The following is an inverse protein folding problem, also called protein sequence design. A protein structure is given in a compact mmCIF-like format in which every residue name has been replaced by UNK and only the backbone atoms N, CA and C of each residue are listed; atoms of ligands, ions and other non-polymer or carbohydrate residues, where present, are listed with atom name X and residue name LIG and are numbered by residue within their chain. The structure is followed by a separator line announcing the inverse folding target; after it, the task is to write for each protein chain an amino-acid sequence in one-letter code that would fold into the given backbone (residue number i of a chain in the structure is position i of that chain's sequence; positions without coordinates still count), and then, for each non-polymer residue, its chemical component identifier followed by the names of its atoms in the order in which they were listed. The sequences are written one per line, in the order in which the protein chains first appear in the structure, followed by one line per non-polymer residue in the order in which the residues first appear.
data_IF_337279853680
#
_entry.id   IF_337279853680
#
_cell.length_a   1.000
_cell.length_b   1.000
_cell.length_c   1.000
_cell.angle_alpha   90.00
_cell.angle_beta   90.00
_cell.angle_gamma   90.00
#
_symmetry.space_group_name_H-M   'P 1'
#
loop_
_entity.id
_entity.type
_entity.pdbx_description
1 polymer ?
#
# COMPACT_ATOMS: atom_id res chain seq x y z
N UNK A 1 -2.26 4.91 -8.12
CA UNK A 1 -2.31 3.58 -9.14
C UNK A 1 -3.08 1.96 -9.13
N UNK A 2 -4.71 2.57 -9.05
CA UNK A 2 -5.76 1.98 -8.89
C UNK A 2 -5.48 1.19 -10.15
N UNK A 3 -5.59 1.28 -11.30
CA UNK A 3 -6.00 0.48 -12.38
C UNK A 3 -4.36 -0.56 -12.99
N UNK A 4 -3.52 -0.21 -12.33
CA UNK A 4 -2.32 -1.24 -12.09
C UNK A 4 -1.78 -1.87 -11.35
N UNK A 5 -2.40 -1.96 -9.96
CA UNK A 5 -2.96 -2.72 -9.36
C UNK A 5 -4.11 -3.53 -9.27
N UNK A 6 -5.17 -3.48 -10.24
CA UNK A 6 -6.42 -4.22 -10.18
C UNK A 6 -7.46 -3.94 -9.24
N UNK A 7 -7.62 -2.72 -8.82
CA UNK A 7 -8.20 -2.30 -7.63
C UNK A 7 -9.25 -1.67 -8.29
N UNK A 8 -9.52 -1.46 -9.47
CA UNK A 8 -10.93 -0.46 -10.05
C UNK A 8 -12.21 -1.64 -9.83
N UNK A 9 -11.85 -2.86 -9.42
CA UNK A 9 -13.10 -3.87 -9.36
C UNK A 9 -13.78 -3.48 -7.80
N UNK A 10 -12.78 -3.12 -6.78
CA UNK A 10 -12.87 -3.30 -5.32
C UNK A 10 -13.24 -1.67 -5.43
N UNK A 11 -12.29 -0.60 -5.90
CA UNK A 11 -13.33 0.41 -6.07
C UNK A 11 -14.52 0.73 -6.24
N UNK A 12 -15.32 0.09 -7.23
CA UNK A 12 -16.45 -0.08 -7.98
C UNK A 12 -17.30 -0.26 -6.59
N UNK A 13 -17.46 -1.31 -6.17
CA UNK A 13 -18.07 -2.13 -5.39
C UNK A 13 -18.06 -1.38 -3.71
N UNK A 14 -16.76 -1.14 -3.57
CA UNK A 14 -16.70 -0.86 -1.85
C UNK A 14 -16.58 0.96 -1.82
N UNK A 15 -16.87 1.65 -2.59
CA UNK A 15 -16.07 3.04 -2.11
C UNK A 15 -16.15 3.90 -1.51
N UNK A 16 -16.18 3.60 -0.42
CA UNK A 16 -16.51 3.84 0.89
C UNK A 16 -15.05 3.47 1.78
N UNK A 17 -14.59 2.48 1.15
CA UNK A 17 -13.34 1.48 1.88
C UNK A 17 -12.08 1.48 1.12
N UNK A 18 -12.24 2.53 -0.20
CA UNK A 18 -11.27 2.71 -1.04
C UNK A 18 -10.62 4.15 -0.93
N UNK A 19 -9.05 4.21 -0.73
CA UNK A 19 -8.42 5.24 -0.62
C UNK A 19 -7.39 5.09 -2.01
N UNK A 20 -7.20 6.24 -2.83
CA UNK A 20 -6.56 6.11 -4.01
C UNK A 20 -5.55 7.21 -3.44
N UNK A 21 -4.70 7.23 -3.08
CA UNK A 21 -3.46 8.54 -2.53
C UNK A 21 -2.94 9.19 -3.26
N UNK A 22 -2.84 8.28 -4.65
CA UNK A 22 -1.61 9.09 -5.91
C UNK A 22 -0.49 8.25 -5.55
N UNK A 23 0.87 9.03 -6.27
CA UNK A 23 1.83 8.56 -6.24
C UNK A 23 2.08 9.04 -5.06
N UNK A 24 2.14 8.69 -3.80
CA UNK A 24 2.44 9.21 -2.66
C UNK A 24 2.85 7.76 -1.76
N UNK A 25 3.84 7.34 -2.03
CA UNK A 25 3.96 5.74 -1.14
C UNK A 25 3.72 6.28 0.45
N UNK A 26 4.82 7.10 0.84
CA UNK A 26 5.09 7.39 2.19
C UNK A 26 3.65 8.04 2.80
N UNK A 27 2.57 8.13 2.00
CA UNK A 27 1.64 8.88 2.36
C UNK A 27 0.63 7.58 2.76
N UNK A 28 0.91 7.01 1.52
CA UNK A 28 0.00 5.38 2.16
C UNK A 28 0.25 4.82 3.37
N UNK A 29 1.51 4.63 3.55
CA UNK A 29 1.98 3.75 4.80
C UNK A 29 1.56 4.57 5.93
N UNK A 30 2.11 5.47 5.72
CA UNK A 30 1.62 6.26 7.00
C UNK A 30 0.15 6.59 7.63
N UNK A 31 -0.98 6.77 6.36
CA UNK A 31 -2.26 6.47 6.25
C UNK A 31 -2.75 5.57 6.91
N UNK A 32 -2.18 3.98 6.76
CA UNK A 32 -2.77 3.00 7.42
C UNK A 32 -1.86 2.51 8.19
N UNK A 33 -1.13 3.64 8.64
CA UNK A 33 -0.53 3.39 10.22
C UNK A 33 -1.74 3.89 11.53
N UNK A 34 -2.19 4.68 11.12
CA UNK A 34 -2.75 5.72 11.32
C UNK A 34 -4.34 5.00 11.29
N UNK A 35 -4.68 4.39 10.63
CA UNK A 35 -6.24 3.63 10.24
C UNK A 35 -6.00 2.49 11.43
N UNK A 36 -4.66 1.60 11.38
CA UNK A 36 -4.58 0.62 12.09
C UNK A 36 -4.54 0.99 14.08
N UNK A 37 -4.07 2.06 14.01
CA UNK A 37 -4.28 2.60 15.33
C UNK A 37 -5.93 2.50 15.91
N UNK A 38 -7.00 3.04 14.94
CA UNK A 38 -7.76 3.05 15.01
C UNK A 38 -8.74 1.57 14.92
N UNK A 39 -7.66 0.79 14.88
CA UNK A 39 -8.44 -0.76 14.90
C UNK A 39 -9.66 -1.31 13.44
N UNK A 40 -9.07 -0.69 12.88
CA UNK A 40 -8.96 -0.82 11.40
C UNK A 40 -7.68 -1.97 10.73
N UNK A 41 -8.08 -2.60 9.83
CA UNK A 41 -7.80 -3.73 9.37
C UNK A 41 -6.91 -3.42 7.81
N UNK A 42 -6.09 -1.95 7.42
CA UNK A 42 -5.63 -1.76 6.29
C UNK A 42 -4.93 -2.69 5.05
N UNK A 43 -5.31 -2.79 3.64
CA UNK A 43 -4.40 -2.90 3.03
C UNK A 43 -3.50 -2.11 2.23
N UNK A 44 -2.58 -2.59 2.16
CA UNK A 44 -1.73 -1.19 1.12
C UNK A 44 -1.57 -2.03 0.30
N UNK A 45 -1.55 -1.48 -1.08
CA UNK A 45 -1.35 -2.43 -2.51
C UNK A 45 -0.40 -1.09 -3.21
N UNK A 46 1.12 -1.74 -3.57
CA UNK A 46 1.68 -0.93 -4.01
C UNK A 46 3.07 -1.84 -4.85
N UNK A 47 3.37 -1.34 -5.69
CA UNK A 47 4.51 -1.93 -6.42
C UNK A 47 5.95 -2.05 -5.29
N UNK A 48 6.80 -3.21 -5.46
CA UNK A 48 7.60 -3.20 -4.94
C UNK A 48 8.79 -2.23 -5.11
N UNK A 49 9.35 -2.07 -6.00
CA UNK A 49 10.30 -0.86 -6.60
C UNK A 49 9.84 0.41 -5.44
N UNK A 50 8.72 0.71 -5.65
CA UNK A 50 8.40 2.30 -5.09
C UNK A 50 8.16 2.25 -3.71
N UNK A 51 7.66 0.96 -3.07
CA UNK A 51 7.63 0.68 -1.49
C UNK A 51 9.34 1.22 -1.15
N UNK A 52 10.12 1.14 -1.79
CA UNK A 52 11.14 1.47 -1.01
C UNK A 52 11.32 3.19 -0.56
N UNK A 53 10.53 3.91 -0.81
CA UNK A 53 9.87 5.52 -0.87
C UNK A 53 9.45 5.43 0.84
N UNK A 54 8.75 4.50 0.72
CA UNK A 54 8.45 4.70 2.14
C UNK A 54 9.56 3.53 3.46
N UNK A 55 10.01 3.03 3.12
CA UNK A 55 11.18 2.10 4.05
C UNK A 55 11.28 2.89 5.62
N UNK A 56 11.15 4.31 5.60
CA UNK A 56 11.68 4.84 6.79
C UNK A 56 9.69 4.61 7.40
N UNK A 57 8.97 4.45 6.85
CA UNK A 57 7.88 5.03 7.64
C UNK A 57 7.06 3.15 7.43
N UNK A 58 7.44 2.55 6.95
CA UNK A 58 7.47 1.23 7.34
C UNK A 58 8.19 0.48 8.88
N UNK A 59 9.31 1.19 8.85
CA UNK A 59 9.93 0.66 9.74
C UNK A 59 8.75 1.50 11.14
N UNK A 60 9.39 2.49 10.86
CA UNK A 60 8.96 3.54 12.14
C UNK A 60 7.69 3.92 12.33
N UNK A 61 6.59 3.99 11.73
CA UNK A 61 5.20 4.31 12.14
C UNK A 61 4.64 2.85 11.57
N UNK A 62 4.98 1.02 11.19
CA UNK A 62 4.27 0.54 11.20
C UNK A 62 5.07 -0.97 12.18
N UNK A 63 6.57 -0.90 11.75
CA UNK A 63 6.72 -2.50 12.18
C UNK A 63 7.13 -2.03 13.70
N UNK A 64 7.46 -0.77 14.32
CA UNK A 64 7.80 -0.47 15.47
C UNK A 64 6.95 -0.40 16.85
N UNK A 65 5.48 -0.14 15.88
CA UNK A 65 4.60 0.13 16.89
C UNK A 65 3.45 -1.26 17.00
N UNK A 66 3.95 -2.23 15.96
CA UNK A 66 3.28 -3.15 15.40
C UNK A 66 1.93 -3.57 15.24
N UNK A 67 2.06 -2.38 14.50
CA UNK A 67 0.58 -1.90 13.60
C UNK A 67 0.27 -3.42 12.77
N UNK A 68 -0.67 -4.01 12.43
CA UNK A 68 -1.48 -4.51 11.37
C UNK A 68 -1.81 -4.19 10.23
N UNK A 69 -0.96 -3.45 9.42
CA UNK A 69 -0.59 -2.91 8.15
C UNK A 69 -0.51 -4.42 7.21
N UNK A 70 -1.15 -4.44 6.41
CA UNK A 70 -1.15 -5.37 5.18
C UNK A 70 -0.41 -4.69 4.05
N UNK A 71 0.71 -5.68 3.59
CA UNK A 71 0.98 -5.15 1.88
C UNK A 71 0.58 -5.98 1.28
N UNK A 72 -0.05 -5.64 0.12
CA UNK A 72 -0.18 -6.26 -0.84
C UNK A 72 0.99 -5.77 -1.92
N UNK A 73 2.08 -6.38 -2.00
CA UNK A 73 2.92 -5.69 -3.00
C UNK A 73 3.08 -6.58 -4.74
N UNK A 74 2.68 -5.64 -5.33
CA UNK A 74 2.76 -6.02 -7.06
C UNK A 74 4.15 -6.07 -7.56
N UNK A 75 4.22 -6.31 -8.82
CA UNK A 75 5.44 -6.33 -9.26
C UNK A 75 6.67 -6.75 -8.43
N UNK A 76 6.86 -8.18 -7.28
CA UNK A 76 7.97 -8.85 -6.58
C UNK A 76 8.29 -9.75 -7.21
N UNK A 77 10.02 -9.86 -7.22
CA UNK A 77 10.73 -10.96 -8.00
C UNK A 77 10.79 -10.21 -9.54
N UNK A 78 10.92 -11.63 -10.12
CA UNK A 78 11.56 -11.79 -11.58
C UNK A 78 9.95 -11.36 -12.28
N UNK A 79 10.17 -10.33 -13.04
CA UNK A 79 8.74 -10.06 -13.82
C UNK A 79 8.97 -9.66 -15.51
N UNK A 80 9.19 -10.59 -16.42
CA UNK A 80 9.68 -10.74 -17.66
C UNK A 80 9.23 -8.76 -18.05
N UNK A 81 8.23 -8.52 -17.91
CA UNK A 81 7.15 -7.93 -19.00
C UNK A 81 7.36 -6.27 -18.49
N UNK A 82 7.23 -6.25 -17.11
CA UNK A 82 7.41 -5.17 -16.54
C UNK A 82 8.51 -4.12 -16.22
N UNK A 83 9.65 -4.53 -17.03
CA UNK A 83 10.68 -3.72 -16.74
C UNK A 83 10.93 -3.80 -15.40
N UNK A 84 12.15 -2.09 -15.00
CA UNK A 84 12.28 -2.19 -13.83
C UNK A 84 11.34 -2.16 -12.67
N UNK A 85 10.02 -1.86 -13.12
CA UNK A 85 9.48 -1.87 -11.91
C UNK A 85 8.26 -3.00 -11.50
#
# INVERSE_FOLDING_TARGET
MMSGTGLDIFNSQHPARFFDVGIAEQHAVTMAAGLATEGFKPFVAIYSTFLQRAYDQVVHDVALQKLPVRFAIDRAGLVGSDGPT
#
